data_IF_809383318559
#
_entry.id   IF_809383318559
#
_cell.length_a   1.000
_cell.length_b   1.000
_cell.length_c   1.000
_cell.angle_alpha   90.00
_cell.angle_beta   90.00
_cell.angle_gamma   90.00
#
_symmetry.space_group_name_H-M   'P 1'
#
loop_
_entity.id
_entity.type
_entity.pdbx_description
1 polymer ?
#
# COMPACT_ATOMS: atom_id res chain seq x y z
N UNK A 1 22.91 65.81 -51.92
CA UNK A 1 24.03 65.06 -51.02
C UNK A 1 23.05 64.01 -50.50
N UNK A 2 23.55 62.75 -50.03
CA UNK A 2 23.37 61.11 -49.84
C UNK A 2 23.40 61.29 -47.90
N UNK A 3 22.37 61.30 -47.29
CA UNK A 3 22.65 60.83 -45.89
C UNK A 3 21.66 59.40 -46.28
N UNK A 4 22.87 58.80 -45.62
CA UNK A 4 22.88 56.79 -45.18
C UNK A 4 22.08 57.38 -43.70
N UNK A 5 20.67 56.71 -43.59
CA UNK A 5 20.00 56.40 -42.37
C UNK A 5 21.10 54.91 -42.19
N UNK A 6 21.94 54.33 -41.26
CA UNK A 6 22.18 53.35 -41.21
C UNK A 6 20.63 53.01 -39.82
N UNK A 7 20.36 51.86 -40.62
CA UNK A 7 19.02 51.45 -39.46
C UNK A 7 19.94 50.67 -38.40
N UNK A 8 20.47 50.44 -37.38
CA UNK A 8 20.48 49.63 -36.26
C UNK A 8 19.57 49.01 -35.96
N UNK A 9 19.25 48.01 -36.61
CA UNK A 9 18.39 46.62 -36.22
C UNK A 9 19.01 45.96 -34.92
N UNK A 10 18.54 46.39 -33.83
CA UNK A 10 19.12 45.78 -32.62
C UNK A 10 18.38 44.95 -32.50
N UNK A 11 19.09 43.49 -32.57
CA UNK A 11 18.92 41.98 -32.76
C UNK A 11 18.68 41.79 -31.02
N UNK A 12 17.63 42.39 -30.47
CA UNK A 12 17.49 42.09 -29.20
C UNK A 12 16.03 41.49 -28.97
N UNK A 13 15.70 40.49 -29.94
CA UNK A 13 14.44 39.96 -29.70
C UNK A 13 14.08 38.66 -29.61
N UNK A 14 15.40 38.05 -29.62
CA UNK A 14 15.92 36.58 -30.03
C UNK A 14 15.80 35.49 -28.33
N UNK A 15 16.05 36.62 -28.09
CA UNK A 15 16.92 35.39 -26.49
C UNK A 15 15.53 35.17 -25.09
N UNK A 16 14.55 35.40 -25.57
CA UNK A 16 12.82 34.90 -24.42
C UNK A 16 13.24 33.72 -24.46
N UNK A 17 13.46 32.31 -25.71
CA UNK A 17 13.08 31.10 -25.77
C UNK A 17 13.73 30.55 -24.45
N UNK A 18 15.04 31.18 -23.96
CA UNK A 18 16.18 30.55 -23.29
C UNK A 18 15.65 30.72 -21.64
N UNK A 19 14.74 31.89 -21.51
CA UNK A 19 14.75 32.55 -20.20
C UNK A 19 13.75 31.59 -19.41
N UNK A 20 13.14 30.46 -20.31
CA UNK A 20 11.96 30.13 -19.63
C UNK A 20 12.45 28.17 -19.65
N UNK A 21 14.03 27.99 -19.29
CA UNK A 21 14.56 26.59 -19.22
C UNK A 21 15.55 26.77 -17.83
N UNK A 22 15.57 28.37 -17.37
CA UNK A 22 16.49 28.00 -16.31
C UNK A 22 16.31 27.37 -15.07
N UNK A 23 16.49 25.95 -14.83
CA UNK A 23 15.79 24.61 -13.94
C UNK A 23 16.63 25.31 -12.55
N UNK A 24 17.95 25.33 -12.76
CA UNK A 24 18.90 25.32 -11.35
C UNK A 24 18.49 27.07 -10.87
N UNK A 25 18.04 27.74 -11.56
CA UNK A 25 17.68 28.93 -11.29
C UNK A 25 16.40 29.36 -10.54
N UNK A 26 15.04 28.36 -11.14
CA UNK A 26 13.92 28.08 -10.98
C UNK A 26 14.32 27.31 -9.59
N UNK A 27 15.06 26.14 -9.21
CA UNK A 27 14.97 25.82 -7.69
C UNK A 27 15.41 26.29 -6.77
N UNK A 28 16.27 27.38 -7.14
CA UNK A 28 16.87 28.72 -6.15
C UNK A 28 16.05 29.61 -5.49
N UNK A 29 15.46 29.48 -6.29
CA UNK A 29 13.81 30.73 -5.82
C UNK A 29 13.24 30.73 -4.55
N UNK A 30 12.68 31.34 -3.76
CA UNK A 30 12.26 31.19 -2.25
C UNK A 30 11.01 30.75 -2.52
N UNK A 31 10.30 30.10 -1.90
CA UNK A 31 9.04 29.58 -1.81
C UNK A 31 8.15 30.82 -1.23
N UNK A 32 7.42 31.10 -1.35
CA UNK A 32 6.53 32.73 -0.77
C UNK A 32 5.23 31.72 -0.88
N UNK A 33 4.56 30.70 -0.90
CA UNK A 33 3.78 29.89 -0.63
C UNK A 33 3.64 28.88 0.52
N UNK A 34 2.44 28.00 0.21
CA UNK A 34 2.93 27.08 1.86
C UNK A 34 3.72 25.88 1.15
N UNK A 35 3.47 25.35 2.22
CA UNK A 35 4.35 23.95 2.15
C UNK A 35 4.14 23.56 1.36
N UNK A 36 2.72 23.06 0.93
CA UNK A 36 2.40 22.15 -0.37
C UNK A 36 3.03 22.91 -1.68
N UNK A 37 2.94 24.35 -1.84
CA UNK A 37 4.14 24.96 -3.20
C UNK A 37 4.89 24.77 -3.08
N UNK A 38 5.73 24.89 -2.21
CA UNK A 38 7.18 24.50 -1.64
C UNK A 38 7.86 23.16 -2.23
N UNK A 39 6.98 21.96 -1.85
CA UNK A 39 6.84 20.85 -2.50
C UNK A 39 6.81 20.52 -4.29
N UNK A 40 5.53 21.12 -4.23
CA UNK A 40 4.93 21.61 -5.84
C UNK A 40 6.48 22.08 -6.94
N UNK A 41 6.70 22.94 -6.29
CA UNK A 41 8.23 24.02 -7.14
C UNK A 41 9.25 22.82 -6.71
N UNK A 42 9.80 22.07 -5.95
CA UNK A 42 10.73 20.94 -5.70
C UNK A 42 10.42 19.92 -6.77
N UNK A 43 9.29 19.58 -7.00
CA UNK A 43 8.89 18.25 -7.68
C UNK A 43 9.07 18.41 -9.21
N UNK A 44 8.15 19.57 -9.65
CA UNK A 44 8.35 20.53 -10.85
C UNK A 44 9.36 20.49 -11.23
N UNK A 45 9.98 21.04 -11.00
CA UNK A 45 11.79 20.94 -11.15
C UNK A 45 12.42 19.55 -11.66
N UNK A 46 12.16 18.57 -10.88
CA UNK A 46 12.44 17.58 -10.78
C UNK A 46 11.97 16.87 -12.13
N UNK A 47 10.79 17.37 -12.66
CA UNK A 47 10.62 16.95 -13.63
C UNK A 47 11.04 17.42 -15.31
N UNK A 48 11.12 19.00 -15.01
CA UNK A 48 11.52 19.92 -15.66
C UNK A 48 13.21 19.29 -16.11
N UNK A 49 13.92 18.90 -15.01
CA UNK A 49 15.07 18.26 -15.19
C UNK A 49 15.00 16.79 -15.92
N UNK A 50 13.99 16.09 -15.82
CA UNK A 50 13.95 14.79 -16.22
C UNK A 50 13.93 15.09 -17.91
N UNK A 51 12.50 15.79 -18.04
CA UNK A 51 12.39 16.13 -19.73
C UNK A 51 14.04 16.86 -19.92
N UNK A 52 14.56 17.65 -19.47
CA UNK A 52 16.05 18.16 -20.29
C UNK A 52 16.58 17.22 -20.60
N UNK A 53 16.95 15.83 -19.80
CA UNK A 53 17.97 14.88 -20.12
C UNK A 53 17.33 14.12 -20.91
N UNK A 54 15.73 14.34 -21.18
CA UNK A 54 15.70 13.68 -22.62
C UNK A 54 15.53 13.82 -23.72
N UNK A 55 15.73 15.75 -23.32
CA UNK A 55 15.85 16.41 -24.41
C UNK A 55 14.65 16.65 -25.28
N UNK A 56 13.36 16.26 -24.67
CA UNK A 56 11.70 17.41 -24.50
C UNK A 56 11.89 18.52 -23.84
N UNK A 57 12.51 19.49 -24.92
CA UNK A 57 12.38 20.69 -24.57
C UNK A 57 11.24 21.19 -24.79
N UNK A 58 9.87 20.58 -24.95
CA UNK A 58 8.49 21.42 -24.44
C UNK A 58 8.34 21.01 -23.51
N UNK A 59 8.10 20.10 -22.97
CA UNK A 59 7.89 19.59 -21.57
C UNK A 59 8.50 20.02 -20.22
N UNK A 60 9.95 20.00 -20.81
CA UNK A 60 10.76 20.84 -20.17
C UNK A 60 10.42 22.17 -19.48
N UNK A 61 10.11 22.84 -20.76
CA UNK A 61 9.81 24.55 -20.28
C UNK A 61 8.35 24.32 -19.68
N UNK A 62 7.77 23.61 -20.20
CA UNK A 62 6.21 23.73 -19.53
C UNK A 62 6.67 23.01 -17.87
N UNK A 63 7.10 22.91 -17.58
CA UNK A 63 7.08 21.97 -16.16
C UNK A 63 8.63 22.93 -15.63
N UNK A 64 9.10 23.66 -15.75
CA UNK A 64 9.80 24.81 -15.31
C UNK A 64 8.96 26.15 -15.13
N UNK A 65 8.08 26.25 -16.22
CA UNK A 65 7.04 26.87 -15.28
C UNK A 65 5.97 26.87 -14.74
N UNK A 66 5.99 25.32 -14.51
CA UNK A 66 4.63 25.32 -13.46
C UNK A 66 5.64 25.28 -12.08
N UNK A 67 6.58 24.52 -12.01
CA UNK A 67 8.15 24.62 -10.83
C UNK A 67 8.02 26.21 -10.16
N UNK A 68 7.85 27.12 -11.43
CA UNK A 68 7.98 29.18 -10.99
C UNK A 68 7.01 29.20 -10.34
N UNK A 69 5.90 28.84 -10.71
CA UNK A 69 4.02 29.03 -10.55
C UNK A 69 4.50 28.94 -9.02
N UNK A 70 4.70 27.67 -9.07
CA UNK A 70 4.65 26.44 -7.38
C UNK A 70 5.56 27.38 -6.37
N UNK A 71 6.35 27.84 -6.77
CA UNK A 71 7.50 28.76 -5.89
C UNK A 71 6.67 29.62 -5.98
N UNK A 72 6.05 30.63 -6.26
CA UNK A 72 5.16 31.62 -6.15
C UNK A 72 4.17 31.94 -5.35
N UNK A 73 3.67 30.63 -5.31
CA UNK A 73 2.39 30.13 -4.46
C UNK A 73 0.85 30.22 -5.29
N UNK A 74 1.43 30.21 -6.39
CA UNK A 74 0.36 30.69 -7.82
C UNK A 74 0.19 29.41 -8.87
N UNK A 75 0.39 27.93 -8.53
CA UNK A 75 0.09 26.83 -8.59
C UNK A 75 -1.55 26.85 -8.88
N UNK A 76 -1.90 26.51 -10.35
CA UNK A 76 -3.29 26.31 -10.79
C UNK A 76 -4.07 24.74 -10.44
N UNK A 77 -3.05 24.01 -9.84
CA UNK A 77 -4.04 22.54 -9.62
C UNK A 77 -3.24 21.81 -10.31
N UNK A 78 -3.85 20.34 -10.71
CA UNK A 78 -3.45 19.11 -11.85
C UNK A 78 -3.90 19.79 -12.94
N UNK A 79 -2.71 19.63 -14.27
CA UNK A 79 -2.66 19.66 -15.10
C UNK A 79 -4.16 19.44 -15.88
N UNK A 80 -4.98 20.27 -17.14
CA UNK A 80 -6.37 19.50 -17.39
C UNK A 80 -6.18 18.81 -18.65
N UNK A 81 -6.81 17.50 -18.68
CA UNK A 81 -6.60 16.74 -19.53
C UNK A 81 -6.71 17.04 -21.09
N UNK A 82 -7.47 17.64 -21.36
CA UNK A 82 -7.48 18.64 -22.58
C UNK A 82 -6.36 18.86 -23.17
N UNK A 83 -5.38 19.06 -22.25
CA UNK A 83 -3.90 20.08 -22.59
C UNK A 83 -3.15 19.05 -23.43
N UNK A 84 -3.12 17.94 -23.07
CA UNK A 84 -2.83 16.48 -23.79
C UNK A 84 -3.57 15.52 -24.69
N UNK A 85 -2.65 15.13 -25.58
CA UNK A 85 -3.21 13.91 -26.83
C UNK A 85 -3.49 12.52 -25.93
N UNK A 86 -4.31 12.10 -25.07
CA UNK A 86 -3.93 10.76 -24.70
C UNK A 86 -4.65 9.72 -25.70
N UNK A 87 -3.95 8.40 -25.50
CA UNK A 87 -4.62 7.25 -25.97
C UNK A 87 -6.08 7.01 -25.36
N UNK A 88 -7.28 6.98 -26.70
CA UNK A 88 -8.51 6.62 -26.36
C UNK A 88 -8.49 5.86 -24.84
N UNK A 89 -8.07 4.29 -24.76
CA UNK A 89 -8.23 2.99 -23.90
C UNK A 89 -7.49 4.05 -22.29
N UNK A 90 -7.07 5.11 -22.42
CA UNK A 90 -6.47 5.23 -20.82
C UNK A 90 -7.76 6.37 -20.40
N UNK A 91 -8.30 7.21 -21.07
CA UNK A 91 -8.77 8.48 -20.90
C UNK A 91 -10.06 8.29 -19.68
N UNK A 92 -10.91 6.36 -19.34
CA UNK A 92 -11.31 6.80 -18.43
C UNK A 92 -10.64 6.39 -17.12
N UNK A 93 -9.12 5.95 -17.51
CA UNK A 93 -8.42 6.20 -15.99
C UNK A 93 -8.30 7.50 -15.48
N UNK A 94 -7.85 8.04 -16.57
CA UNK A 94 -7.34 9.94 -16.52
C UNK A 94 -8.36 10.14 -15.49
N UNK A 95 -9.32 10.51 -16.43
CA UNK A 95 -10.69 10.97 -15.68
C UNK A 95 -11.04 11.09 -14.10
N UNK A 96 -11.25 9.38 -13.73
CA UNK A 96 -11.44 9.90 -12.70
C UNK A 96 -10.06 9.56 -11.95
N UNK A 97 -8.75 9.28 -11.56
CA UNK A 97 -7.45 9.59 -10.98
C UNK A 97 -7.60 11.01 -10.85
N UNK A 98 -7.80 11.99 -11.84
CA UNK A 98 -8.08 13.78 -11.88
C UNK A 98 -9.05 14.15 -11.20
N UNK A 99 -10.31 13.28 -11.03
CA UNK A 99 -11.39 13.74 -10.27
C UNK A 99 -11.16 13.28 -8.65
N UNK A 100 -10.68 12.02 -8.32
CA UNK A 100 -10.23 11.64 -7.16
C UNK A 100 -9.02 12.85 -6.39
N UNK A 101 -8.05 12.82 -7.21
CA UNK A 101 -7.03 14.31 -7.00
C UNK A 101 -7.68 15.09 -6.54
N UNK A 102 -8.26 15.67 -7.55
CA UNK A 102 -8.89 16.80 -7.03
C UNK A 102 -9.71 17.13 -5.91
N UNK A 103 -10.49 16.16 -5.32
CA UNK A 103 -11.61 15.97 -4.42
C UNK A 103 -10.42 15.53 -2.87
N UNK A 104 -9.26 14.87 -3.19
CA UNK A 104 -8.17 14.76 -1.90
C UNK A 104 -7.38 16.03 -1.95
N UNK A 105 -7.23 17.06 -2.66
CA UNK A 105 -6.77 18.34 -2.81
C UNK A 105 -7.53 19.33 -1.93
N UNK A 106 -9.19 19.65 -2.20
CA UNK A 106 -9.69 20.25 -1.83
C UNK A 106 -10.87 19.78 -0.11
N UNK A 107 -10.38 18.69 -0.57
CA UNK A 107 -10.64 17.66 1.20
C UNK A 107 -9.87 18.35 2.70
N UNK A 108 -8.95 18.90 1.72
CA UNK A 108 -7.86 19.00 3.32
C UNK A 108 -6.65 18.78 2.87
N UNK A 109 -6.09 18.40 1.46
CA UNK A 109 -5.08 17.31 1.21
C UNK A 109 -3.62 18.20 1.29
N UNK A 110 -4.01 19.57 1.09
CA UNK A 110 -3.50 20.60 0.66
C UNK A 110 -2.26 20.44 1.86
N UNK A 111 -3.32 20.68 3.23
CA UNK A 111 -2.85 21.39 4.54
C UNK A 111 -2.20 20.13 5.19
N UNK A 112 -3.20 19.11 5.28
CA UNK A 112 -2.78 17.77 6.19
C UNK A 112 -1.67 17.48 5.59
N UNK A 113 -1.63 17.23 4.00
CA UNK A 113 -0.57 16.01 3.57
C UNK A 113 0.27 17.15 2.40
N UNK A 114 0.71 17.48 3.27
CA UNK A 114 1.27 18.79 2.11
C UNK A 114 2.29 17.76 1.09
N UNK A 115 3.50 17.35 1.37
CA UNK A 115 4.41 16.41 0.40
C UNK A 115 3.64 15.40 -0.50
N UNK A 116 2.88 14.43 0.32
CA UNK A 116 2.46 13.38 -0.30
C UNK A 116 1.19 14.38 -1.16
N UNK A 117 0.58 15.41 -0.87
CA UNK A 117 -0.38 16.10 -2.23
C UNK A 117 0.00 16.65 -3.26
N UNK A 118 1.37 17.02 -3.27
CA UNK A 118 2.01 17.72 -3.97
C UNK A 118 2.86 16.56 -4.86
N UNK A 119 3.18 15.62 -4.35
CA UNK A 119 3.78 14.49 -4.72
C UNK A 119 2.94 13.57 -6.40
N UNK A 120 1.18 13.94 -5.45
CA UNK A 120 0.22 13.17 -6.08
C UNK A 120 -0.35 14.37 -7.66
N UNK A 121 0.33 15.62 -7.61
CA UNK A 121 -0.36 16.15 -8.45
C UNK A 121 0.69 16.40 -9.27
N UNK A 122 2.23 16.25 -8.86
CA UNK A 122 2.92 15.91 -10.23
C UNK A 122 2.96 14.57 -10.66
N UNK A 123 2.96 13.97 -9.99
CA UNK A 123 3.10 12.39 -11.10
C UNK A 123 2.24 11.97 -11.48
N UNK A 124 0.77 13.01 -11.59
CA UNK A 124 -0.39 12.62 -12.24
C UNK A 124 -0.15 13.65 -13.81
N UNK A 125 0.44 14.53 -13.14
CA UNK A 125 0.72 15.49 -14.38
C UNK A 125 1.89 14.69 -15.41
N UNK A 126 2.82 13.93 -14.78
CA UNK A 126 3.90 12.90 -15.58
C UNK A 126 3.17 12.22 -16.33
N UNK A 127 2.06 11.24 -15.53
CA UNK A 127 1.76 10.07 -16.20
C UNK A 127 0.79 10.82 -17.09
N UNK A 128 -0.09 11.76 -17.38
CA UNK A 128 0.08 12.51 -18.84
C UNK A 128 0.60 12.79 -20.04
N UNK A 129 1.89 13.29 -19.61
CA UNK A 129 2.93 13.26 -20.21
C UNK A 129 3.00 12.02 -21.02
N UNK A 130 3.83 11.39 -20.08
CA UNK A 130 4.12 9.75 -20.33
C UNK A 130 3.26 9.39 -21.50
N UNK A 131 2.09 9.22 -21.05
CA UNK A 131 0.55 8.64 -21.82
C UNK A 131 0.92 9.35 -23.31
N UNK A 132 0.87 10.52 -23.54
CA UNK A 132 1.24 11.54 -24.40
C UNK A 132 2.41 11.36 -25.55
N UNK A 133 3.33 11.02 -24.98
CA UNK A 133 4.76 10.14 -25.64
C UNK A 133 4.36 8.45 -26.12
N UNK A 134 3.83 7.82 -25.21
CA UNK A 134 3.29 6.74 -25.28
C UNK A 134 4.43 6.01 -26.44
N UNK A 135 6.10 5.66 -25.63
CA UNK A 135 7.19 5.50 -26.21
C UNK A 135 7.80 4.09 -24.99
N UNK A 136 7.69 4.70 -23.75
CA UNK A 136 8.08 4.22 -22.80
C UNK A 136 7.13 3.32 -21.02
N UNK A 137 6.72 2.33 -21.33
CA UNK A 137 5.39 1.85 -20.90
C UNK A 137 6.06 1.98 -19.47
N UNK A 138 7.07 1.53 -19.43
CA UNK A 138 8.02 2.13 -17.52
C UNK A 138 7.74 2.91 -17.09
N UNK A 139 8.23 3.95 -17.70
CA UNK A 139 7.78 5.38 -17.26
C UNK A 139 6.17 5.37 -17.08
N UNK A 140 5.81 5.59 -17.75
CA UNK A 140 4.07 5.85 -17.87
C UNK A 140 3.48 4.89 -16.36
N UNK A 141 3.98 3.24 -15.99
CA UNK A 141 4.29 3.12 -15.15
C UNK A 141 4.39 3.70 -13.78
N UNK A 142 5.80 3.88 -13.72
CA UNK A 142 6.12 4.89 -12.77
C UNK A 142 6.00 5.50 -12.25
N UNK A 143 5.09 7.18 -13.37
CA UNK A 143 4.58 7.78 -12.92
C UNK A 143 2.66 7.69 -12.52
N UNK A 144 2.12 6.80 -12.72
CA UNK A 144 1.09 6.19 -12.44
C UNK A 144 1.14 5.56 -11.34
N UNK A 145 1.99 4.80 -10.59
CA UNK A 145 2.26 4.22 -9.86
C UNK A 145 2.44 5.08 -8.71
N UNK A 146 3.90 5.85 -8.84
CA UNK A 146 3.94 7.21 -8.18
C UNK A 146 2.42 8.12 -7.82
N UNK A 147 1.79 8.41 -8.51
CA UNK A 147 0.09 8.96 -8.39
C UNK A 147 -0.91 8.26 -7.37
N UNK A 148 -1.07 7.16 -7.83
CA UNK A 148 -1.78 5.99 -6.81
C UNK A 148 -1.30 5.96 -5.44
N UNK A 149 0.10 6.02 -4.82
CA UNK A 149 0.67 5.62 -3.67
C UNK A 149 0.31 7.05 -3.02
N UNK A 150 0.80 8.25 -3.52
CA UNK A 150 0.71 9.65 -3.39
C UNK A 150 -0.79 9.47 -3.08
N UNK A 151 -1.47 9.77 -3.90
CA UNK A 151 -2.73 9.79 -3.47
C UNK A 151 -3.93 9.08 -2.18
N UNK A 152 -3.11 7.95 -2.12
CA UNK A 152 -3.38 6.86 -1.07
C UNK A 152 -3.55 7.42 0.06
N UNK A 153 -1.66 7.95 0.16
CA UNK A 153 -1.26 8.85 1.74
C UNK A 153 -2.09 9.56 2.21
N UNK A 154 -2.30 10.88 0.82
CA UNK A 154 -3.52 12.13 1.16
C UNK A 154 -4.67 11.45 1.61
N UNK A 155 -5.85 10.72 1.07
CA UNK A 155 -6.70 9.67 1.40
C UNK A 155 -6.54 9.48 3.01
N UNK A 156 -5.46 8.46 2.79
CA UNK A 156 -5.64 8.61 4.85
C UNK A 156 -5.18 9.82 5.99
N UNK A 157 -4.23 10.45 5.77
CA UNK A 157 -4.07 11.91 5.77
C UNK A 157 -5.58 12.87 6.01
N UNK A 158 -5.88 13.19 5.03
CA UNK A 158 -7.59 14.06 5.31
C UNK A 158 -9.05 13.38 5.84
N UNK A 159 -8.42 11.43 6.20
CA UNK A 159 -9.45 11.17 6.34
C UNK A 159 -9.23 10.55 8.00
N UNK A 160 -9.28 12.15 9.03
CA UNK A 160 -9.16 12.35 9.96
C UNK A 160 -10.37 12.12 10.94
N UNK A 161 -11.28 11.09 10.22
CA UNK A 161 -12.01 10.03 11.52
C UNK A 161 -11.38 9.68 12.16
N UNK A 162 -11.31 9.87 13.07
CA UNK A 162 -10.90 8.74 14.54
C UNK A 162 -11.28 7.75 13.94
N UNK A 163 -10.13 7.09 12.96
CA UNK A 163 -10.65 5.68 12.57
C UNK A 163 -11.53 4.83 13.49
N UNK A 164 -12.67 4.80 12.67
CA UNK A 164 -13.75 4.26 13.59
C UNK A 164 -12.78 3.01 13.99
N UNK A 165 -12.76 2.64 14.96
CA UNK A 165 -11.51 1.25 15.49
C UNK A 165 -11.67 0.39 14.35
N UNK A 166 -11.31 -0.14 13.77
CA UNK A 166 -11.61 -0.95 12.63
C UNK A 166 -12.84 -1.91 13.74
N UNK A 167 -13.75 -1.77 13.56
CA UNK A 167 -14.14 -2.53 14.03
C UNK A 167 -14.24 -4.02 14.23
N UNK A 168 -13.29 -4.75 15.13
CA UNK A 168 -12.73 -6.36 14.98
C UNK A 168 -13.17 -6.26 14.09
N UNK A 169 -13.37 -7.43 13.43
CA UNK A 169 -13.17 -8.31 12.24
C UNK A 169 -13.44 -9.61 13.09
N UNK A 170 -14.89 -10.02 13.52
CA UNK A 170 -15.17 -11.12 14.42
C UNK A 170 -14.25 -11.88 14.23
N UNK A 171 -13.26 -12.16 14.78
CA UNK A 171 -12.53 -13.59 14.81
C UNK A 171 -12.77 -14.58 14.52
N UNK A 172 -12.24 -15.62 13.44
CA UNK A 172 -12.62 -16.11 12.78
C UNK A 172 -13.09 -17.14 14.18
N UNK A 173 -14.09 -18.44 14.16
CA UNK A 173 -14.66 -19.37 14.75
C UNK A 173 -13.67 -20.32 14.66
N UNK A 174 -13.67 -20.91 15.99
CA UNK A 174 -12.49 -21.89 16.04
C UNK A 174 -12.47 -22.97 15.39
N UNK A 175 -10.96 -23.25 14.87
CA UNK A 175 -10.54 -24.70 13.58
C UNK A 175 -10.18 -25.81 14.63
N UNK A 176 -10.89 -27.03 14.38
CA UNK A 176 -10.34 -28.01 14.83
C UNK A 176 -9.27 -29.03 14.18
N UNK A 177 -8.06 -29.63 14.58
CA UNK A 177 -7.25 -30.21 13.68
C UNK A 177 -7.70 -31.76 14.45
N UNK A 178 -8.43 -32.66 13.95
CA UNK A 178 -8.42 -33.96 14.01
C UNK A 178 -7.43 -34.96 13.79
N UNK A 179 -6.76 -36.38 14.68
CA UNK A 179 -5.74 -37.26 14.94
C UNK A 179 -6.72 -38.68 14.34
N UNK A 180 -6.09 -39.45 13.71
CA UNK A 180 -6.71 -40.93 13.55
C UNK A 180 -6.15 -41.56 15.11
N UNK A 181 -6.71 -42.46 15.82
CA UNK A 181 -6.22 -43.30 16.16
C UNK A 181 -4.85 -44.08 16.87
N UNK A 182 -4.74 -43.36 18.08
CA UNK A 182 -3.35 -43.96 18.45
C UNK A 182 -1.97 -42.61 17.03
N UNK A 183 -2.49 -41.91 16.84
CA UNK A 183 -1.60 -40.94 16.07
C UNK A 183 -1.90 -39.47 16.12
N UNK A 184 -0.40 -38.89 15.59
CA UNK A 184 -0.07 -37.62 16.15
C UNK A 184 0.08 -36.73 14.51
N UNK A 185 0.49 -37.59 13.48
CA UNK A 185 0.00 -37.30 12.35
C UNK A 185 -0.55 -36.77 11.64
N UNK A 186 -0.70 -35.50 11.02
CA UNK A 186 -1.63 -34.73 10.53
C UNK A 186 -1.86 -35.02 9.33
N UNK A 187 -2.92 -35.60 8.78
CA UNK A 187 -3.60 -36.20 7.15
C UNK A 187 -4.07 -34.91 5.84
N UNK A 188 -3.69 -34.86 5.03
CA UNK A 188 -4.28 -34.48 4.15
C UNK A 188 -5.23 -33.13 4.20
N UNK A 189 -6.31 -34.24 4.95
CA UNK A 189 -7.56 -32.82 5.41
C UNK A 189 -7.46 -32.41 6.63
N UNK A 190 -6.04 -32.27 7.61
CA UNK A 190 -5.61 -31.86 8.83
C UNK A 190 -4.84 -30.83 8.56
N UNK A 191 -3.93 -31.19 6.99
CA UNK A 191 -3.06 -29.69 6.50
C UNK A 191 -4.20 -29.02 5.91
N UNK A 192 -5.22 -28.73 4.96
CA UNK A 192 -5.93 -27.97 4.68
C UNK A 192 -6.32 -27.17 5.91
N UNK A 193 -6.72 -27.68 7.23
CA UNK A 193 -7.11 -27.25 8.15
C UNK A 193 -6.26 -26.09 8.73
N UNK A 194 -4.36 -26.49 8.89
CA UNK A 194 -3.79 -25.62 9.19
C UNK A 194 -3.95 -24.31 8.30
N UNK A 195 -3.88 -24.83 7.15
CA UNK A 195 -4.01 -23.58 5.57
C UNK A 195 -4.61 -22.76 6.26
N UNK A 196 -5.93 -23.11 6.32
CA UNK A 196 -6.86 -21.88 6.93
C UNK A 196 -6.52 -21.28 7.61
N UNK A 197 -6.01 -22.03 8.51
CA UNK A 197 -5.42 -21.13 10.12
C UNK A 197 -4.44 -20.31 9.65
N UNK A 198 -3.64 -20.52 9.06
CA UNK A 198 -2.37 -19.55 8.57
C UNK A 198 -3.24 -18.55 7.70
N UNK A 199 -4.13 -18.52 6.36
CA UNK A 199 -5.06 -17.66 6.07
C UNK A 199 -5.58 -16.89 6.76
N UNK A 200 -6.14 -17.35 8.01
CA UNK A 200 -7.04 -16.55 9.06
C UNK A 200 -6.37 -15.95 9.84
N UNK A 201 -4.68 -16.20 10.63
CA UNK A 201 -3.97 -15.03 10.90
C UNK A 201 -3.49 -14.22 9.83
N UNK A 202 -3.12 -14.45 8.42
CA UNK A 202 -2.50 -13.74 7.80
C UNK A 202 -3.52 -12.42 7.81
N UNK A 203 -4.96 -12.69 7.42
CA UNK A 203 -6.18 -12.01 6.95
C UNK A 203 -6.54 -11.15 8.36
N UNK A 204 -7.07 -11.79 9.27
CA UNK A 204 -6.92 -11.22 10.56
C UNK A 204 -6.30 -10.63 12.21
N UNK A 205 -4.85 -11.08 11.31
CA UNK A 205 -3.72 -10.22 12.29
C UNK A 205 -4.01 -10.44 13.76
N UNK A 206 -4.42 -11.59 14.44
CA UNK A 206 -5.03 -12.09 15.89
C UNK A 206 -3.58 -11.43 16.91
N UNK A 207 -3.93 -11.22 18.04
CA UNK A 207 -3.05 -10.99 19.00
C UNK A 207 -2.59 -12.06 19.44
N UNK A 208 -2.84 -13.27 19.64
CA UNK A 208 -2.52 -14.85 20.09
C UNK A 208 -3.53 -15.99 19.38
N UNK A 209 -2.99 -17.09 19.22
CA UNK A 209 -3.48 -17.78 18.56
C UNK A 209 -3.36 -19.39 19.84
N UNK A 210 -4.65 -19.74 20.33
CA UNK A 210 -4.51 -20.58 21.18
C UNK A 210 -4.57 -21.84 20.82
N UNK A 211 -3.80 -23.33 21.16
CA UNK A 211 -3.42 -24.58 20.45
C UNK A 211 -4.22 -24.84 21.97
N UNK A 212 -4.84 -25.70 21.80
CA UNK A 212 -5.66 -26.58 22.96
C UNK A 212 -5.65 -28.46 22.54
N UNK A 213 -4.25 -29.30 22.89
CA UNK A 213 -4.74 -30.13 22.90
C UNK A 213 -5.07 -31.46 23.86
N UNK A 214 -5.86 -32.32 23.04
CA UNK A 214 -6.88 -33.43 23.69
C UNK A 214 -6.66 -34.82 23.25
N UNK A 215 -6.84 -35.71 23.58
CA UNK A 215 -6.93 -37.25 23.77
C UNK A 215 -8.12 -37.82 23.69
N UNK A 216 -8.53 -38.74 23.34
CA UNK A 216 -9.24 -39.84 23.48
C UNK A 216 -9.19 -40.53 25.35
N UNK A 217 -10.52 -40.67 26.32
CA UNK A 217 -10.30 -41.61 27.52
C UNK A 217 -10.15 -42.57 27.37
N UNK A 218 -9.36 -43.33 25.91
CA UNK A 218 -9.20 -44.83 25.80
C UNK A 218 -7.59 -44.74 26.11
N UNK A 219 -7.49 -45.70 27.49
CA UNK A 219 -6.21 -46.11 27.66
C UNK A 219 -5.84 -45.55 28.90
N UNK A 220 -4.40 -45.28 29.02
CA UNK A 220 -3.72 -44.60 30.54
C UNK A 220 -3.66 -42.99 30.46
N UNK A 221 -4.05 -42.16 31.03
CA UNK A 221 -3.62 -41.10 31.30
C UNK A 221 -2.43 -40.17 30.79
N UNK A 222 -1.10 -40.77 31.44
CA UNK A 222 0.28 -40.53 31.21
C UNK A 222 0.05 -40.47 29.27
N UNK A 223 0.07 -41.54 28.86
CA UNK A 223 0.00 -41.97 27.47
C UNK A 223 -0.90 -40.69 27.34
N UNK A 224 -1.88 -40.46 27.28
CA UNK A 224 -2.94 -39.27 26.43
C UNK A 224 -2.25 -38.37 26.60
N UNK A 225 -1.63 -37.66 27.79
CA UNK A 225 -0.75 -36.44 27.85
C UNK A 225 0.21 -36.24 26.60
N UNK A 226 0.62 -37.48 26.74
CA UNK A 226 2.09 -37.80 25.61
C UNK A 226 1.56 -37.55 24.44
N UNK A 227 0.50 -38.06 24.04
CA UNK A 227 -0.60 -37.86 22.51
C UNK A 227 -0.49 -36.75 22.16
N UNK A 228 -1.18 -36.31 22.96
CA UNK A 228 -1.71 -34.62 23.03
C UNK A 228 -1.00 -34.19 22.72
N UNK A 229 0.16 -34.24 23.74
CA UNK A 229 1.96 -32.99 23.42
C UNK A 229 2.36 -33.48 22.02
N UNK A 230 2.18 -34.36 21.41
CA UNK A 230 2.63 -34.79 20.41
C UNK A 230 2.12 -34.31 18.74
N UNK A 231 0.49 -34.43 19.34
CA UNK A 231 -0.38 -33.51 18.69
C UNK A 231 -0.16 -32.41 18.09
N UNK A 232 -0.25 -31.52 19.35
CA UNK A 232 -0.18 -30.23 18.90
C UNK A 232 1.80 -29.45 18.39
N UNK A 233 2.53 -30.62 18.94
CA UNK A 233 4.00 -29.94 18.22
C UNK A 233 3.93 -29.85 16.90
N UNK A 234 3.10 -31.01 16.03
CA UNK A 234 2.71 -31.24 15.05
C UNK A 234 2.32 -30.13 14.15
N UNK A 235 1.02 -29.76 15.06
CA UNK A 235 0.08 -28.51 14.33
C UNK A 235 1.17 -27.35 14.40
N UNK A 236 1.90 -27.22 15.18
CA UNK A 236 3.04 -26.03 15.90
C UNK A 236 3.64 -25.91 14.73
N UNK A 237 4.49 -27.20 14.34
CA UNK A 237 5.85 -27.09 13.50
C UNK A 237 5.07 -27.02 12.23
N UNK A 238 3.82 -27.44 11.31
CA UNK A 238 3.07 -26.95 10.43
C UNK A 238 2.48 -25.28 10.36
N UNK A 239 2.16 -25.05 11.20
CA UNK A 239 1.97 -23.61 10.98
C UNK A 239 3.22 -22.53 11.12
N UNK A 240 4.48 -22.60 11.82
CA UNK A 240 5.72 -22.13 11.45
C UNK A 240 5.81 -22.55 10.31
N UNK A 241 5.78 -23.44 9.71
CA UNK A 241 6.25 -23.90 8.08
C UNK A 241 5.42 -22.72 7.36
N UNK A 242 4.27 -22.67 7.66
CA UNK A 242 3.35 -21.33 7.03
C UNK A 242 3.43 -20.33 7.44
N UNK A 243 4.43 -20.01 7.90
CA UNK A 243 4.28 -18.80 8.16
C UNK A 243 4.60 -18.16 9.57
N UNK A 244 3.52 -18.83 10.28
CA UNK A 244 3.05 -18.34 11.56
C UNK A 244 4.10 -18.07 12.92
N UNK A 245 4.22 -17.05 13.19
CA UNK A 245 5.73 -16.76 14.06
C UNK A 245 5.42 -17.41 15.21
N UNK A 246 6.12 -17.94 16.34
CA UNK A 246 5.74 -18.80 17.47
C UNK A 246 5.57 -17.82 18.48
N UNK A 247 5.77 -16.65 18.41
CA UNK A 247 5.69 -15.22 19.67
C UNK A 247 3.98 -15.48 19.69
N UNK A 248 3.43 -15.78 17.95
CA UNK A 248 1.58 -15.52 17.90
C UNK A 248 1.16 -17.46 18.85
N UNK A 249 1.81 -17.91 19.01
CA UNK A 249 1.18 -19.48 19.33
C UNK A 249 1.31 -19.62 21.11
N UNK A 250 -0.08 -19.99 21.48
CA UNK A 250 -0.13 -20.32 23.04
C UNK A 250 -0.45 -21.68 22.69
N UNK A 251 0.01 -22.33 23.60
CA UNK A 251 0.01 -24.04 23.64
C UNK A 251 -0.45 -24.56 25.16
N UNK A 252 -1.58 -25.10 24.96
CA UNK A 252 -1.95 -25.93 26.15
C UNK A 252 -2.48 -27.09 25.65
N UNK A 253 -1.78 -28.58 26.82
CA UNK A 253 -2.28 -29.56 26.82
C UNK A 253 -3.35 -30.36 27.75
N UNK A 254 -4.34 -30.57 27.09
CA UNK A 254 -5.13 -30.59 28.53
C UNK A 254 -5.60 -32.06 27.91
N UNK A 255 -4.71 -32.98 27.65
CA UNK A 255 -4.73 -34.55 27.36
C UNK A 255 -6.04 -34.97 27.20
N UNK A 256 -6.84 -35.99 28.28
CA UNK A 256 -7.84 -36.42 28.86
C UNK A 256 -8.73 -35.98 29.53
N UNK A 257 -8.18 -34.96 30.11
CA UNK A 257 -9.41 -33.98 30.62
C UNK A 257 -9.83 -32.94 29.93
N UNK A 258 -11.07 -32.29 30.45
CA UNK A 258 -11.85 -31.79 30.08
C UNK A 258 -12.07 -31.72 28.40
N UNK A 259 -12.29 -32.84 28.14
CA UNK A 259 -12.40 -33.05 26.24
C UNK A 259 -13.29 -32.45 26.23
N UNK A 260 -13.71 -32.32 24.94
CA UNK A 260 -14.51 -31.81 23.96
C UNK A 260 -16.02 -32.09 24.09
N UNK A 261 -16.11 -33.73 23.82
CA UNK A 261 -17.11 -34.61 23.74
C UNK A 261 -16.85 -35.34 25.01
N UNK A 262 -17.68 -35.48 26.33
CA UNK A 262 -17.82 -35.62 27.16
C UNK A 262 -17.92 -37.63 27.07
N UNK A 263 -16.78 -38.62 28.08
CA UNK A 263 -17.00 -39.61 27.98
C UNK A 263 -17.14 -40.49 28.85
N UNK A 264 -17.26 -41.79 29.44
CA UNK A 264 -17.01 -42.27 30.37
C UNK A 264 -15.21 -42.65 30.38
N UNK A 265 -14.64 -42.45 31.45
CA UNK A 265 -13.00 -43.59 31.27
C UNK A 265 -12.99 -45.10 30.77
N UNK A 266 -12.18 -44.85 29.99
CA UNK A 266 -11.51 -45.59 28.72
C UNK A 266 -12.78 -46.14 27.40
N UNK A 267 -13.24 -44.99 27.62
CA UNK A 267 -13.82 -45.16 26.00
C UNK A 267 -13.51 -43.76 24.89
N UNK A 268 -13.05 -44.64 23.82
CA UNK A 268 -12.96 -44.19 22.70
C UNK A 268 -13.88 -43.09 22.00
N UNK A 269 -13.32 -41.95 21.29
CA UNK A 269 -14.08 -40.69 20.67
C UNK A 269 -13.47 -39.74 19.93
N UNK A 270 -13.61 -40.53 18.84
CA UNK A 270 -12.88 -39.50 17.21
C UNK A 270 -13.06 -37.68 17.67
N UNK A 271 -14.12 -37.44 18.14
CA UNK A 271 -14.30 -35.99 18.63
C UNK A 271 -13.50 -35.08 19.37
N UNK A 272 -12.76 -36.31 20.25
CA UNK A 272 -11.61 -35.48 21.53
C UNK A 272 -10.13 -36.11 20.87
N UNK A 273 -9.65 -36.65 19.81
CA UNK A 273 -8.62 -37.05 19.34
C UNK A 273 -8.30 -35.52 18.08
N UNK A 274 -8.07 -34.23 19.19
CA UNK A 274 -8.04 -32.88 17.89
C UNK A 274 -7.31 -31.73 18.85
N UNK A 275 -6.26 -31.46 17.85
CA UNK A 275 -6.11 -29.64 18.68
C UNK A 275 -7.22 -28.79 18.38
N UNK A 276 -7.64 -27.94 19.52
CA UNK A 276 -8.23 -26.82 18.84
C UNK A 276 -8.03 -25.47 18.67
N UNK A 277 -7.86 -24.60 17.78
CA UNK A 277 -7.21 -23.78 17.72
C UNK A 277 -8.20 -22.40 17.87
N UNK A 278 -8.29 -21.71 18.45
CA UNK A 278 -8.95 -20.08 19.00
C UNK A 278 -8.09 -18.86 18.30
N UNK A 279 -8.42 -17.65 18.26
CA UNK A 279 -8.07 -16.34 17.82
C UNK A 279 -8.66 -16.17 19.00
N UNK A 280 -7.50 -15.08 19.66
CA UNK A 280 -7.28 -14.13 20.36
C UNK A 280 -7.35 -12.79 19.92
N UNK A 281 -8.76 -11.80 20.21
CA UNK A 281 -8.67 -10.10 20.29
C UNK A 281 -7.65 -9.59 21.32
N UNK A 282 -6.69 -8.83 21.04
CA UNK A 282 -5.87 -8.75 22.31
C UNK A 282 -6.25 -7.17 22.88
N UNK A 283 -7.78 -7.56 23.24
CA UNK A 283 -8.49 -6.61 24.05
C UNK A 283 -8.76 -6.68 25.09
#
# INVERSE_FOLDING_TARGET
MKAKLLAVVSAAAFLSACANMNIPGVRDMADEGSAFDAALHQNYADLAQAEYDEADWADARYFTSRSKMAAAGQDSGPQMIAERTLPEGSMGEIEVARADLLAALDGGGRDKAASPAARAQTSFDCWMQELEENIQQEDIDNCRSAFYQALAIVQAEIDTSPVAKAMPMAMPVPMNVYFGFDKSEIDSKGMSVVDGIAEAYAKYNPAMISLVAYADRAGDAMYNDILAKSRVDAVVSALRAAGVPASKLAISISGEANVPVSTADGVAEQGNRVVTVTFEDGM
#
